data_IF_796316235611
#
_entry.id   IF_796316235611
#
_cell.length_a   1.000
_cell.length_b   1.000
_cell.length_c   1.000
_cell.angle_alpha   90.00
_cell.angle_beta   90.00
_cell.angle_gamma   90.00
#
_symmetry.space_group_name_H-M   'P 1'
#
loop_
_entity.id
_entity.type
_entity.pdbx_description
1 polymer ?
#
# COMPACT_ATOMS: atom_id res chain seq x y z
N UNK A 1 -15.77 -10.03 -26.10
CA UNK A 1 -14.30 -9.79 -26.68
C UNK A 1 -13.44 -10.37 -26.89
N UNK A 2 -12.74 -10.97 -27.49
CA UNK A 2 -11.15 -11.71 -26.83
C UNK A 2 -10.35 -11.14 -26.76
N UNK A 3 -9.74 -10.88 -25.27
CA UNK A 3 -8.28 -10.53 -24.92
C UNK A 3 -7.41 -10.88 -25.91
N UNK A 4 -6.09 -10.26 -26.08
CA UNK A 4 -5.11 -11.14 -26.78
C UNK A 4 -4.03 -10.76 -25.67
N UNK A 5 -3.88 -10.30 -24.58
CA UNK A 5 -2.90 -9.91 -23.42
C UNK A 5 -3.90 -9.73 -22.04
N UNK A 6 -3.88 -10.25 -20.81
CA UNK A 6 -4.00 -10.08 -19.97
C UNK A 6 -3.31 -9.33 -18.87
N UNK A 7 -2.95 -8.62 -18.70
CA UNK A 7 -2.21 -8.35 -16.98
C UNK A 7 -2.58 -8.36 -15.60
N UNK A 8 -2.19 -9.10 -14.48
CA UNK A 8 -2.25 -8.73 -13.51
C UNK A 8 -1.42 -7.97 -12.69
N UNK A 9 -1.35 -7.32 -11.59
CA UNK A 9 -0.41 -7.27 -10.62
C UNK A 9 -0.05 -7.82 -9.31
N UNK A 10 -0.78 -9.11 -9.10
CA UNK A 10 -0.60 -9.93 -8.13
C UNK A 10 -0.37 -11.34 -8.31
N UNK A 11 0.14 -11.83 -8.30
CA UNK A 11 0.28 -13.82 -8.74
C UNK A 11 -0.89 -14.33 -8.16
N UNK A 12 -1.08 -13.94 -7.18
CA UNK A 12 -2.56 -14.52 -6.97
C UNK A 12 -3.68 -14.14 -8.18
N UNK A 13 -4.12 -13.24 -8.47
CA UNK A 13 -4.57 -12.55 -9.73
C UNK A 13 -4.42 -13.67 -11.23
N UNK A 14 -3.21 -14.22 -11.17
CA UNK A 14 -2.47 -14.62 -12.52
C UNK A 14 -3.44 -16.28 -11.88
N UNK A 15 -3.09 -17.14 -10.58
CA UNK A 15 -4.05 -17.83 -10.56
C UNK A 15 -4.91 -17.72 -10.81
N UNK A 16 -5.76 -17.31 -10.13
CA UNK A 16 -7.11 -17.14 -10.32
C UNK A 16 -7.47 -16.98 -11.66
N UNK A 17 -7.03 -16.35 -12.49
CA UNK A 17 -7.60 -16.18 -14.19
C UNK A 17 -7.29 -17.86 -14.59
N UNK A 18 -6.11 -18.29 -14.79
CA UNK A 18 -5.69 -19.47 -15.00
C UNK A 18 -6.50 -20.65 -14.42
N UNK A 19 -7.11 -20.77 -13.47
CA UNK A 19 -8.50 -21.13 -12.90
C UNK A 19 -9.08 -20.98 -13.16
N UNK A 20 -10.42 -19.94 -13.41
CA UNK A 20 -11.30 -19.83 -13.67
C UNK A 20 -11.39 -19.90 -15.27
N UNK A 21 -10.47 -19.39 -15.89
CA UNK A 21 -10.60 -19.31 -17.64
C UNK A 21 -9.19 -20.19 -18.20
N UNK A 22 -9.34 -21.26 -18.05
CA UNK A 22 -8.14 -22.09 -18.29
C UNK A 22 -7.48 -22.19 -20.02
N UNK A 23 -8.91 -21.56 -20.53
CA UNK A 23 -8.79 -21.21 -21.99
C UNK A 23 -7.75 -19.72 -22.08
N UNK A 24 -7.56 -19.36 -21.36
CA UNK A 24 -7.09 -17.83 -21.33
C UNK A 24 -5.71 -17.74 -20.64
N UNK A 25 -5.44 -19.01 -20.49
CA UNK A 25 -4.04 -19.59 -19.03
C UNK A 25 -2.51 -18.66 -20.05
N UNK A 26 -2.31 -19.12 -21.31
CA UNK A 26 -1.60 -18.80 -21.99
C UNK A 26 -1.29 -17.28 -22.50
N UNK A 27 -2.35 -16.35 -22.26
CA UNK A 27 -2.65 -14.90 -22.11
C UNK A 27 -2.57 -14.38 -21.25
N UNK A 28 -2.28 -14.69 -20.07
CA UNK A 28 -2.20 -13.86 -18.24
C UNK A 28 -0.87 -14.33 -18.17
N UNK A 29 -0.36 -13.16 -17.97
CA UNK A 29 1.26 -12.48 -17.37
C UNK A 29 1.11 -11.35 -16.20
N UNK A 30 1.85 -11.70 -15.30
CA UNK A 30 1.77 -10.75 -13.98
C UNK A 30 3.45 -9.93 -14.25
N UNK A 31 3.01 -8.83 -14.02
CA UNK A 31 3.91 -7.57 -13.83
C UNK A 31 3.59 -6.81 -13.01
N UNK A 32 4.46 -6.22 -12.10
CA UNK A 32 4.28 -5.75 -11.12
C UNK A 32 3.72 -4.56 -11.63
N UNK A 33 2.73 -3.58 -10.71
CA UNK A 33 2.47 -2.03 -10.88
C UNK A 33 3.26 -1.54 -11.38
N UNK A 34 3.33 -0.51 -12.36
CA UNK A 34 4.75 0.30 -12.46
C UNK A 34 4.58 1.67 -11.00
N UNK A 35 5.93 2.25 -11.35
CA UNK A 35 6.07 3.57 -10.55
C UNK A 35 6.87 4.21 -10.46
N UNK A 36 7.21 5.38 -10.07
CA UNK A 36 7.73 6.99 -10.45
C UNK A 36 8.38 6.72 -8.78
N UNK A 37 10.35 6.49 -9.24
CA UNK A 37 11.40 6.81 -8.11
C UNK A 37 10.79 8.01 -7.32
N UNK A 38 10.55 8.26 -6.17
CA UNK A 38 10.54 9.38 -5.22
C UNK A 38 11.54 9.44 -4.03
N UNK A 39 12.31 8.56 -3.90
CA UNK A 39 13.07 8.27 -2.75
C UNK A 39 13.63 9.50 -2.51
N UNK A 40 13.68 10.34 -1.36
CA UNK A 40 14.49 11.23 -0.39
C UNK A 40 15.66 10.58 -0.74
N UNK A 41 16.66 11.84 -0.88
CA UNK A 41 17.92 12.09 -0.71
C UNK A 41 18.52 11.06 0.47
N UNK A 42 18.21 11.58 1.58
CA UNK A 42 18.52 10.93 2.58
C UNK A 42 16.90 10.55 3.55
N UNK A 43 17.36 8.92 4.42
CA UNK A 43 16.07 8.73 5.07
C UNK A 43 15.87 10.06 6.79
N UNK A 44 14.67 10.37 6.86
CA UNK A 44 14.57 11.44 7.97
C UNK A 44 15.15 10.60 8.96
N UNK A 45 15.85 11.61 10.14
CA UNK A 45 16.32 11.17 11.52
C UNK A 45 15.18 10.49 11.95
N UNK A 46 15.65 9.36 12.67
CA UNK A 46 14.27 8.85 13.98
C UNK A 46 13.50 9.26 14.63
N UNK A 47 14.00 10.88 15.22
CA UNK A 47 13.84 11.51 16.06
C UNK A 47 12.62 12.46 15.47
N UNK A 48 12.01 12.67 14.17
CA UNK A 48 11.18 13.36 13.42
C UNK A 48 10.14 11.94 13.18
N UNK A 49 9.73 11.43 13.96
CA UNK A 49 8.32 10.16 13.69
C UNK A 49 7.24 10.82 14.38
N UNK A 50 6.69 11.18 14.13
CA UNK A 50 5.37 11.98 14.65
C UNK A 50 3.98 11.39 14.67
N UNK A 51 4.00 10.38 13.87
CA UNK A 51 2.72 9.02 13.71
C UNK A 51 3.51 7.88 13.64
N UNK A 52 2.71 7.25 14.29
CA UNK A 52 2.96 5.84 14.09
C UNK A 52 2.55 4.77 12.98
N UNK A 53 1.56 5.60 12.28
CA UNK A 53 0.65 4.83 11.53
C UNK A 53 0.53 6.36 10.14
N UNK A 54 0.49 6.19 9.17
CA UNK A 54 -0.07 7.14 8.15
C UNK A 54 -0.78 6.01 7.21
N UNK A 55 -2.13 6.64 7.04
CA UNK A 55 -3.34 6.28 5.99
C UNK A 55 -3.25 7.49 4.91
N UNK A 56 -3.25 6.74 4.01
CA UNK A 56 -3.45 8.00 2.56
C UNK A 56 -4.01 7.55 1.53
N UNK A 57 -4.39 8.53 0.64
CA UNK A 57 -5.20 8.53 -0.50
C UNK A 57 -6.91 8.77 -0.30
N UNK A 58 -7.72 8.30 -1.36
CA UNK A 58 -8.57 8.84 -1.58
C UNK A 58 -9.28 8.24 -0.04
N UNK A 59 -10.03 8.52 1.03
CA UNK A 59 -11.10 8.32 1.78
C UNK A 59 -12.29 7.30 1.58
N UNK A 60 -12.38 6.22 1.27
CA UNK A 60 -13.47 5.54 0.57
C UNK A 60 -14.07 4.33 1.40
N UNK A 61 -15.19 3.74 1.85
CA UNK A 61 -15.82 2.76 2.82
C UNK A 61 -14.65 1.91 2.36
N UNK A 62 -14.92 1.18 1.54
CA UNK A 62 -13.98 0.18 0.61
C UNK A 62 -12.44 -0.07 1.59
N UNK A 63 -11.81 1.15 1.92
CA UNK A 63 -10.29 1.41 2.38
C UNK A 63 -10.52 0.72 3.61
N UNK A 64 -11.05 0.10 4.28
CA UNK A 64 -11.32 -0.31 5.60
C UNK A 64 -11.02 0.63 6.66
N UNK A 65 -11.02 2.09 6.36
CA UNK A 65 -10.49 3.11 7.79
C UNK A 65 -11.81 2.82 8.77
N UNK A 66 -13.29 3.13 8.49
CA UNK A 66 -14.15 2.53 9.22
C UNK A 66 -13.66 1.75 10.41
N UNK A 67 -13.37 0.31 9.37
CA UNK A 67 -13.37 -1.14 10.79
C UNK A 67 -11.92 -0.87 11.53
N UNK A 68 -10.85 0.11 10.94
CA UNK A 68 -9.97 0.10 11.44
C UNK A 68 -10.10 1.06 12.92
N UNK A 69 -11.05 2.56 12.76
CA UNK A 69 -11.40 3.16 13.67
C UNK A 69 -12.02 2.73 15.10
N UNK A 70 -13.14 2.06 14.28
CA UNK A 70 -14.36 0.91 14.98
C UNK A 70 -13.29 0.13 16.44
N UNK A 71 -12.15 -0.76 15.27
CA UNK A 71 -11.22 -1.54 15.86
C UNK A 71 -10.25 -0.49 16.93
N UNK A 72 -9.87 0.64 16.74
CA UNK A 72 -9.30 1.54 17.73
C UNK A 72 -10.14 1.47 18.75
N UNK A 73 -11.46 2.00 19.09
CA UNK A 73 -12.59 1.97 19.99
C UNK A 73 -12.81 1.09 20.89
N UNK A 74 -12.60 0.06 20.26
CA UNK A 74 -13.25 -1.62 20.90
C UNK A 74 -11.71 -1.71 21.79
N UNK A 75 -10.48 -1.01 21.66
CA UNK A 75 -9.19 -1.63 22.36
C UNK A 75 -8.34 -0.39 23.04
N UNK A 76 -9.07 0.23 23.41
CA UNK A 76 -8.33 1.55 24.38
C UNK A 76 -7.05 1.41 25.30
N UNK A 77 -6.76 0.05 24.98
CA UNK A 77 -5.36 0.06 25.65
C UNK A 77 -4.22 0.02 24.24
N UNK A 78 -4.83 0.50 23.14
CA UNK A 78 -3.53 0.65 21.92
C UNK A 78 -4.07 1.97 21.68
N UNK A 79 -2.48 3.03 21.68
CA UNK A 79 -3.08 4.22 21.53
C UNK A 79 -1.76 4.90 20.17
N UNK A 80 -1.94 4.01 19.32
CA UNK A 80 -1.13 4.06 17.88
C UNK A 80 -1.29 6.39 17.75
N UNK A 81 -0.37 7.02 17.50
CA UNK A 81 -0.78 8.29 16.78
C UNK A 81 -1.13 7.59 15.13
N UNK A 82 -2.35 8.24 15.20
CA UNK A 82 -2.33 8.04 13.40
C UNK A 82 -3.08 9.26 12.93
N UNK A 83 -1.93 9.16 11.76
CA UNK A 83 -2.25 10.39 10.43
C UNK A 83 -3.21 9.96 9.54
N UNK A 84 -4.44 10.41 9.12
CA UNK A 84 -5.22 9.75 7.89
C UNK A 84 -5.16 11.03 7.19
N UNK A 85 -5.13 10.95 5.90
CA UNK A 85 -5.49 12.22 4.84
C UNK A 85 -5.63 11.79 3.63
N UNK A 86 -6.37 12.26 2.96
CA UNK A 86 -6.84 12.54 1.80
C UNK A 86 -8.49 12.93 1.96
N UNK A 87 -8.79 13.25 0.19
CA UNK A 87 -10.08 13.59 0.02
C UNK A 87 -11.16 12.34 0.06
N UNK A 88 -11.90 12.88 1.33
CA UNK A 88 -13.24 12.27 1.44
C UNK A 88 -14.05 12.08 0.22
N UNK A 89 -14.56 10.87 0.10
CA UNK A 89 -15.63 10.49 -0.66
C UNK A 89 -16.88 11.41 -0.79
N UNK A 90 -17.14 11.99 0.83
CA UNK A 90 -18.30 12.12 0.53
C UNK A 90 -18.55 12.90 2.05
N UNK A 91 -19.33 14.03 2.54
CA UNK A 91 -19.05 15.16 4.30
C UNK A 91 -20.04 13.96 4.66
N UNK A 92 -20.54 13.01 4.58
CA UNK A 92 -21.54 12.41 5.55
C UNK A 92 -20.31 11.27 6.34
N UNK A 93 -19.68 10.27 5.31
CA UNK A 93 -18.40 9.61 5.57
C UNK A 93 -17.74 10.69 6.66
N UNK A 94 -16.70 11.81 5.83
CA UNK A 94 -15.89 12.57 7.09
C UNK A 94 -16.61 12.79 8.19
N UNK A 95 -18.21 13.32 8.62
CA UNK A 95 -18.63 13.42 9.70
C UNK A 95 -18.55 11.71 10.44
N UNK A 96 -19.11 10.84 9.82
CA UNK A 96 -19.20 9.42 10.39
C UNK A 96 -17.15 8.94 10.89
N UNK A 97 -16.81 9.29 10.55
CA UNK A 97 -15.67 8.74 10.57
C UNK A 97 -14.60 9.91 11.86
N UNK A 98 -14.63 11.13 12.04
CA UNK A 98 -14.37 12.16 12.42
C UNK A 98 -15.28 11.48 14.43
N UNK A 99 -16.65 11.28 13.90
CA UNK A 99 -17.70 10.77 15.20
C UNK A 99 -16.85 9.64 15.96
N UNK A 100 -16.59 8.80 14.77
CA UNK A 100 -15.42 7.39 15.75
C UNK A 100 -14.18 7.78 15.82
N UNK A 101 -13.49 8.47 15.36
CA UNK A 101 -12.08 9.13 15.79
C UNK A 101 -11.57 8.55 17.31
N UNK A 102 -10.82 7.81 17.81
CA UNK A 102 -10.46 8.14 19.30
C UNK A 102 -9.46 9.68 18.81
N UNK A 103 -8.91 10.64 19.60
CA UNK A 103 -8.43 11.58 19.89
C UNK A 103 -7.17 11.67 19.57
N UNK A 104 -6.76 10.78 19.66
CA UNK A 104 -5.11 10.24 19.00
C UNK A 104 -4.72 9.99 17.81
N UNK A 105 -6.30 10.29 16.71
CA UNK A 105 -6.37 9.48 15.72
C UNK A 105 -6.68 11.54 14.81
N UNK A 106 -6.12 11.62 14.26
CA UNK A 106 -5.55 13.01 12.72
C UNK A 106 -6.32 12.58 11.65
N UNK A 107 -7.32 13.50 11.21
CA UNK A 107 -8.06 13.21 10.14
C UNK A 107 -8.42 14.51 9.33
N UNK A 108 -7.38 14.52 8.02
CA UNK A 108 -7.20 15.93 7.21
C UNK A 108 -7.66 15.37 6.17
N UNK A 109 -9.01 16.13 5.88
CA UNK A 109 -9.71 15.35 4.48
C UNK A 109 -9.65 16.81 3.23
N UNK A 110 -8.33 16.37 2.48
CA UNK A 110 -7.21 17.27 1.66
C UNK A 110 -6.70 16.22 0.97
N UNK A 111 -6.33 16.25 -0.06
CA UNK A 111 -5.46 15.60 -1.09
C UNK A 111 -4.31 16.38 -1.31
N UNK A 112 -2.86 16.00 -0.47
CA UNK A 112 -1.63 16.40 -0.71
C UNK A 112 -1.04 16.28 -1.85
N UNK A 113 -0.59 17.31 -2.34
CA UNK A 113 0.49 16.84 -3.10
C UNK A 113 1.68 16.04 -2.98
N UNK A 114 2.20 15.29 -3.91
CA UNK A 114 3.25 13.82 -3.59
C UNK A 114 4.44 15.02 -2.81
N UNK A 115 5.20 16.25 -2.87
CA UNK A 115 6.01 16.56 -2.29
C UNK A 115 5.46 16.84 -0.59
N UNK A 116 4.21 17.12 -0.24
CA UNK A 116 3.63 17.19 1.16
C UNK A 116 3.32 16.21 1.75
N UNK A 117 2.83 14.63 0.62
CA UNK A 117 2.82 13.30 0.91
C UNK A 117 4.52 12.84 1.51
N UNK A 118 5.45 13.31 0.77
CA UNK A 118 6.75 12.87 0.80
C UNK A 118 7.17 12.94 2.70
N UNK A 119 6.69 14.54 3.37
CA UNK A 119 6.92 14.73 4.05
C UNK A 119 6.39 13.83 5.59
N UNK A 120 5.17 13.77 5.38
CA UNK A 120 3.94 12.75 5.96
C UNK A 120 4.75 11.63 5.91
N UNK A 121 5.12 10.81 4.88
CA UNK A 121 5.73 9.32 5.16
C UNK A 121 7.03 9.15 5.97
N UNK A 122 7.86 10.75 5.49
CA UNK A 122 8.71 10.86 6.95
C UNK A 122 8.67 10.88 7.97
N UNK A 123 7.73 11.49 8.84
CA UNK A 123 7.05 11.47 9.61
C UNK A 123 6.22 10.51 10.51
N UNK A 124 6.42 9.34 9.57
CA UNK A 124 5.58 8.24 10.27
C UNK A 124 6.82 7.06 9.81
N UNK A 125 5.82 5.61 11.16
CA UNK A 125 6.96 4.72 11.24
C UNK A 125 6.36 3.69 10.08
N UNK A 126 5.24 3.51 9.57
CA UNK A 126 4.82 2.95 9.08
C UNK A 126 3.44 4.18 7.86
N UNK A 127 3.14 2.99 6.54
CA UNK A 127 2.09 3.60 6.26
C UNK A 127 1.51 2.64 6.05
N UNK A 128 -0.03 2.52 6.55
CA UNK A 128 -1.05 1.67 7.37
C UNK A 128 -2.15 1.46 5.51
N UNK A 129 -2.01 0.26 5.16
CA UNK A 129 -3.29 0.18 4.23
C UNK A 129 -4.12 -1.11 4.75
N UNK A 130 -5.31 0.14 5.33
CA UNK A 130 -5.93 -1.13 6.02
C UNK A 130 -7.27 -1.84 5.27
N UNK A 131 -7.03 -2.06 4.14
CA UNK A 131 -8.28 -2.44 3.08
C UNK A 131 -8.84 -3.72 3.40
N UNK A 132 -9.83 -4.26 3.35
CA UNK A 132 -10.54 -5.41 3.30
C UNK A 132 -10.16 -6.22 2.24
N UNK A 133 -9.87 -7.11 2.65
CA UNK A 133 -8.56 -8.58 2.21
C UNK A 133 -9.66 -8.63 0.55
N UNK A 134 -10.44 -9.21 0.69
CA UNK A 134 -11.64 -9.35 -0.29
C UNK A 134 -11.73 -8.63 -1.80
N UNK A 135 -11.14 -6.85 -1.06
CA UNK A 135 -11.95 -5.99 -1.73
C UNK A 135 -10.42 -5.17 -3.10
N UNK A 136 -9.37 -6.14 -2.82
CA UNK A 136 -8.11 -5.97 -3.30
C UNK A 136 -6.78 -6.85 -3.51
N UNK A 137 -6.89 -6.76 -4.96
CA UNK A 137 -5.66 -7.93 -5.55
C UNK A 137 -4.63 -6.61 -5.41
N UNK A 138 -4.09 -5.43 -6.01
CA UNK A 138 -3.00 -4.54 -5.95
C UNK A 138 -3.80 -3.56 -5.78
N UNK A 139 -2.31 -2.92 -5.71
CA UNK A 139 -2.73 -1.06 -4.87
C UNK A 139 -1.84 0.10 -5.40
N UNK A 140 -2.23 0.80 -6.31
CA UNK A 140 -1.45 2.31 -6.33
C UNK A 140 -0.93 2.85 -4.91
N UNK A 141 -1.75 2.89 -4.06
CA UNK A 141 -1.41 3.47 -2.77
C UNK A 141 0.27 2.40 -2.26
N UNK A 142 -0.22 1.32 -2.35
CA UNK A 142 0.83 0.40 -1.94
C UNK A 142 2.21 0.81 -2.96
N UNK A 143 2.33 0.73 -3.82
CA UNK A 143 3.19 1.50 -5.10
C UNK A 143 3.72 2.82 -4.83
N UNK A 144 2.22 3.81 -4.61
CA UNK A 144 3.46 5.10 -4.34
C UNK A 144 3.81 5.07 -3.11
N UNK A 145 3.64 4.68 -2.37
CA UNK A 145 4.12 4.50 -0.39
C UNK A 145 5.31 3.83 -0.69
N UNK A 146 5.49 2.97 -1.46
CA UNK A 146 7.23 2.17 -1.66
C UNK A 146 7.88 2.82 -2.45
N UNK A 147 7.29 3.93 -3.05
CA UNK A 147 8.01 4.88 -3.84
C UNK A 147 9.15 5.79 -3.24
N UNK A 148 7.95 6.14 -1.88
CA UNK A 148 8.44 7.40 -0.92
C UNK A 148 9.79 6.54 -0.01
N UNK A 149 10.22 5.00 -0.06
CA UNK A 149 11.08 4.66 1.02
C UNK A 149 9.96 4.00 2.27
N UNK A 150 8.57 4.17 2.04
CA UNK A 150 7.39 4.09 3.33
C UNK A 150 8.07 2.09 3.36
N UNK A 151 7.71 1.93 4.75
CA UNK A 151 7.60 0.97 5.65
C UNK A 151 5.92 0.37 5.27
N UNK A 152 5.15 -0.62 5.02
CA UNK A 152 3.53 -0.73 4.82
C UNK A 152 3.39 -1.56 5.32
N UNK A 153 1.86 -1.51 6.09
CA UNK A 153 1.55 -2.69 6.53
C UNK A 153 0.30 -2.77 5.61
N UNK A 154 -0.21 -3.69 5.07
CA UNK A 154 -1.27 -3.91 4.78
C UNK A 154 -1.86 -5.48 4.66
N UNK A 155 -2.69 -5.45 4.31
CA UNK A 155 -3.84 -7.12 4.04
C UNK A 155 -2.83 -8.15 3.57
N UNK A 156 -2.76 -9.61 4.07
CA UNK A 156 -2.50 -10.57 3.82
C UNK A 156 -3.01 -10.93 2.78
N UNK A 157 -3.04 -10.59 1.13
CA UNK A 157 -3.85 -10.50 0.07
C UNK A 157 -2.67 -10.21 -0.85
N UNK A 158 -3.23 -10.63 -2.06
CA UNK A 158 -2.48 -9.80 -3.73
C UNK A 158 -1.11 -9.32 -3.53
N UNK A 159 -0.81 -8.59 -4.49
CA UNK A 159 0.21 -8.08 -4.37
C UNK A 159 1.02 -7.56 -2.98
N UNK A 160 0.18 -7.15 -1.92
CA UNK A 160 1.19 -7.46 -0.52
C UNK A 160 1.68 -8.55 -0.21
N UNK A 161 1.29 -9.55 -0.21
CA UNK A 161 2.05 -10.59 0.05
C UNK A 161 3.21 -10.57 -1.10
N UNK A 162 3.09 -10.46 -2.53
CA UNK A 162 4.59 -10.76 -3.37
C UNK A 162 5.58 -9.87 -3.10
N UNK A 163 5.29 -8.34 -2.48
CA UNK A 163 6.16 -7.33 -2.03
C UNK A 163 6.66 -8.29 -0.72
N UNK A 164 5.77 -8.54 0.22
CA UNK A 164 6.28 -8.76 1.54
C UNK A 164 7.73 -10.35 1.71
N UNK A 165 7.49 -11.07 0.94
CA UNK A 165 8.26 -11.75 0.05
C UNK A 165 9.41 -11.04 -0.31
N UNK A 166 8.98 -9.80 -0.52
CA UNK A 166 10.21 -9.20 -1.60
C UNK A 166 11.77 -8.62 -0.66
N UNK A 167 12.99 -9.03 -0.02
CA UNK A 167 13.88 -8.53 0.77
C UNK A 167 14.29 -7.08 0.32
N UNK A 168 13.95 -6.50 -0.30
CA UNK A 168 14.27 -5.11 -1.14
C UNK A 168 13.24 -4.53 -0.26
N UNK A 169 12.37 -4.56 0.29
CA UNK A 169 11.15 -3.90 0.50
C UNK A 169 11.15 -4.90 2.49
N UNK A 170 10.42 -3.20 3.00
CA UNK A 170 9.85 -3.14 4.19
C UNK A 170 8.18 -3.32 3.99
N UNK A 171 7.43 -4.81 4.01
CA UNK A 171 6.37 -4.84 3.67
C UNK A 171 5.84 -5.56 4.45
N UNK A 172 5.22 -5.34 5.68
CA UNK A 172 4.27 -6.47 6.66
C UNK A 172 2.85 -6.81 5.95
N UNK A 173 2.37 -7.58 6.33
CA UNK A 173 0.25 -8.50 5.73
C UNK A 173 0.34 -8.58 7.12
N UNK A 174 -0.76 -8.33 7.66
CA UNK A 174 -1.44 -8.48 8.71
C UNK A 174 -3.19 -9.36 7.88
N UNK A 175 -3.38 -10.27 8.96
CA UNK A 175 -4.62 -11.23 8.55
C UNK A 175 -5.85 -10.76 9.30
N UNK A 176 -5.66 -9.82 10.65
CA UNK A 176 -6.35 -9.40 11.48
C UNK A 176 -6.01 -8.34 11.78
N UNK A 177 -7.01 -7.01 12.10
CA UNK A 177 -6.46 -5.90 12.81
C UNK A 177 -5.59 -6.29 13.88
N UNK A 178 -5.39 -6.79 14.90
CA UNK A 178 -4.57 -7.36 16.14
C UNK A 178 -3.27 -7.44 15.40
N UNK A 179 -3.17 -8.29 14.05
CA UNK A 179 -1.73 -7.79 13.91
C UNK A 179 -0.83 -7.18 13.45
N UNK A 180 -1.66 -5.95 13.51
CA UNK A 180 -1.04 -4.08 13.35
C UNK A 180 -0.33 -3.92 14.41
N UNK A 181 -1.15 -4.21 15.93
CA UNK A 181 -0.44 -3.68 17.38
C UNK A 181 0.94 -4.82 17.20
N UNK A 182 0.95 -6.26 16.58
CA UNK A 182 2.01 -7.00 17.38
C UNK A 182 3.15 -6.54 16.31
N UNK A 183 2.72 -6.25 14.84
CA UNK A 183 3.96 -5.64 14.16
C UNK A 183 4.38 -4.41 14.61
N UNK A 184 3.66 -3.62 15.04
CA UNK A 184 3.78 -2.25 15.70
C UNK A 184 4.62 -2.17 17.10
N UNK A 185 4.60 -3.25 17.83
CA UNK A 185 5.74 -3.56 19.24
C UNK A 185 6.62 -4.32 18.76
N UNK A 186 6.57 -5.01 17.98
CA UNK A 186 7.46 -5.97 17.32
C UNK A 186 8.75 -4.99 16.51
N UNK A 187 8.28 -3.99 16.16
CA UNK A 187 9.02 -3.28 15.41
C UNK A 187 10.90 -2.93 15.79
N UNK A 188 11.71 -3.97 15.88
CA UNK A 188 13.15 -3.36 16.05
C UNK A 188 13.30 -2.50 14.67
N UNK A 189 14.08 -1.70 15.59
CA UNK A 189 14.70 0.02 14.46
C UNK A 189 15.54 -1.29 13.40
N UNK A 190 15.06 -2.02 12.29
CA UNK A 190 15.59 -1.85 11.30
C UNK A 190 15.45 -0.64 10.22
N UNK A 191 17.11 -0.48 10.02
CA UNK A 191 17.27 0.76 8.70
C UNK A 191 16.87 0.30 7.71
N UNK A 192 15.68 0.86 7.16
CA UNK A 192 15.06 1.11 5.68
C UNK A 192 16.83 1.01 4.62
N UNK A 193 16.81 -0.11 3.82
CA UNK A 193 18.52 -0.11 3.01
C UNK A 193 17.40 1.32 1.65
N UNK A 194 17.73 2.27 1.85
CA UNK A 194 16.77 2.96 0.33
C UNK A 194 17.95 2.72 -1.04
N UNK A 195 19.29 1.60 -0.37
CA UNK A 195 19.45 0.82 -1.53
C UNK A 195 18.82 0.17 -2.13
N UNK A 196 18.22 -1.13 -1.41
CA UNK A 196 17.54 -2.09 -1.92
C UNK A 196 15.97 -1.35 -2.10
N UNK A 197 15.20 -0.03 -1.91
CA UNK A 197 14.03 0.50 -2.36
C UNK A 197 14.66 0.84 -3.70
N UNK A 198 15.61 1.70 -3.95
CA UNK A 198 15.98 1.67 -5.44
C UNK A 198 16.25 0.82 -6.33
N UNK A 199 16.81 -0.17 -6.04
CA UNK A 199 16.50 -1.12 -7.20
C UNK A 199 16.02 -1.57 -7.62
N UNK A 200 14.77 -1.93 -6.19
CA UNK A 200 13.19 -2.33 -7.18
C UNK A 200 12.59 -1.54 -7.35
N UNK A 201 12.83 0.12 -7.51
CA UNK A 201 12.21 1.01 -7.98
C UNK A 201 12.35 1.14 -9.95
N UNK A 202 14.00 1.28 -9.69
CA UNK A 202 14.46 0.97 -10.74
C UNK A 202 13.85 -0.01 -12.02
N UNK A 203 13.68 -1.57 -11.41
CA UNK A 203 13.48 -2.50 -11.81
C UNK A 203 12.03 -2.81 -12.08
N UNK A 204 11.40 -1.81 -11.08
CA UNK A 204 9.78 -1.64 -12.04
C UNK A 204 9.27 -0.09 -12.55
N UNK A 205 10.26 0.41 -12.69
CA UNK A 205 10.19 1.87 -13.47
C UNK A 205 8.92 1.54 -14.93
N UNK A 206 8.23 3.01 -15.32
CA UNK A 206 7.65 2.99 -16.45
C UNK A 206 8.18 2.31 -17.47
N UNK A 207 9.19 3.04 -17.73
CA UNK A 207 9.90 2.57 -19.09
C UNK A 207 10.34 0.95 -19.12
N UNK A 208 10.28 0.18 -18.20
CA UNK A 208 10.63 -1.16 -18.19
C UNK A 208 9.60 -1.87 -18.21
N UNK A 209 7.96 -1.36 -17.45
CA UNK A 209 6.98 -1.83 -17.86
C UNK A 209 6.75 -1.75 -18.92
N UNK A 210 6.68 -0.36 -19.54
CA UNK A 210 6.12 -0.31 -21.05
C UNK A 210 7.24 -1.18 -22.26
N UNK A 211 8.25 -1.32 -21.78
CA UNK A 211 9.56 -2.46 -22.94
C UNK A 211 8.78 -3.63 -22.82
N UNK A 212 8.39 -4.61 -21.39
CA UNK A 212 7.91 -5.79 -21.04
C UNK A 212 6.38 -6.02 -21.89
N UNK A 213 5.36 -4.89 -21.82
CA UNK A 213 4.36 -4.93 -22.34
C UNK A 213 4.46 -5.25 -24.01
N UNK A 214 5.26 -3.93 -24.50
CA UNK A 214 5.82 -4.40 -26.20
C UNK A 214 6.46 -5.75 -26.71
N UNK A 215 7.06 -6.13 -25.71
CA UNK A 215 7.86 -7.71 -25.61
C UNK A 215 6.75 -8.47 -26.07
N UNK A 216 5.64 -8.10 -24.98
CA UNK A 216 4.26 -9.00 -24.88
C UNK A 216 3.83 -9.40 -25.93
N UNK A 217 3.41 -8.46 -26.40
CA UNK A 217 2.69 -8.29 -27.72
C UNK A 217 3.06 -8.44 -28.85
N UNK A 218 4.44 -8.17 -29.16
CA UNK A 218 4.58 -8.77 -30.65
C UNK A 218 5.25 -10.52 -30.35
N UNK A 219 5.68 -10.98 -29.60
CA UNK A 219 5.60 -12.19 -29.20
C UNK A 219 3.89 -13.45 -29.11
N UNK A 220 3.12 -12.51 -29.48
CA UNK A 220 1.95 -13.09 -29.25
C UNK A 220 1.14 -12.74 -31.03
N UNK A 221 1.84 -12.09 -32.05
CA UNK A 221 1.89 -11.94 -33.48
C UNK A 221 2.14 -13.37 -33.86
#
# INVERSE_FOLDING_TARGET
RKADLILTHATEGLEIIRQRYPQASGKVHFLHHPTINRLPRQLPAENNILYDLLIWGTISRYKGIHEYLSYLRNHPEQHPNVCIIGRCASASLLKELQDKAPDYVKIIPESPSFEKLSNYVACSRFVLIPYCPDSVLSSGVLMDSLSFGAKVIGPATGSFIDYSHNSLLNVHTFKSLDDIAVILSDYKKEKASLVGYRQFLDENAWQYFGSKIIELVTKTK
#
